data_IF_953793636837
#
_entry.id   IF_953793636837
#
_cell.length_a   1.000
_cell.length_b   1.000
_cell.length_c   1.000
_cell.angle_alpha   90.00
_cell.angle_beta   90.00
_cell.angle_gamma   90.00
#
_symmetry.space_group_name_H-M   'P 1'
#
loop_
_entity.id
_entity.type
_entity.pdbx_description
1 polymer ?
#
# COMPACT_ATOMS: atom_id res chain seq x y z
N UNK A 1 -17.25 -8.02 3.19
CA UNK A 1 -18.10 -8.41 4.25
C UNK A 1 -18.32 -7.15 5.50
N UNK A 2 -19.06 -7.27 6.36
CA UNK A 2 -18.35 -7.12 7.59
C UNK A 2 -18.73 -7.54 8.42
N UNK A 3 -17.25 -7.80 9.35
CA UNK A 3 -16.78 -9.02 10.42
C UNK A 3 -18.02 -9.19 11.07
N UNK A 4 -18.35 -10.55 11.47
CA UNK A 4 -18.95 -11.08 12.32
C UNK A 4 -19.06 -10.30 13.81
N UNK A 5 -20.00 -10.21 14.72
CA UNK A 5 -20.33 -9.52 15.63
C UNK A 5 -19.71 -10.32 17.21
N UNK A 6 -19.35 -11.63 16.61
CA UNK A 6 -19.40 -13.35 17.73
C UNK A 6 -18.20 -13.06 17.91
N UNK A 7 -16.77 -12.35 17.26
CA UNK A 7 -15.87 -12.60 16.98
C UNK A 7 -14.83 -13.01 18.68
N UNK A 8 -14.31 -13.82 18.81
CA UNK A 8 -13.44 -14.22 20.23
C UNK A 8 -12.32 -13.68 19.96
N UNK A 9 -12.35 -12.35 21.12
CA UNK A 9 -11.35 -11.77 21.27
C UNK A 9 -10.18 -12.23 22.46
N UNK A 10 -8.94 -12.61 21.95
CA UNK A 10 -8.18 -12.98 23.01
C UNK A 10 -7.47 -12.06 23.64
N UNK A 11 -8.02 -11.51 24.99
CA UNK A 11 -7.06 -10.68 26.17
C UNK A 11 -5.53 -10.68 26.24
N UNK A 12 -4.44 -10.21 26.26
CA UNK A 12 -3.06 -10.36 26.92
C UNK A 12 -3.13 -10.44 28.06
N UNK A 13 -3.66 -11.93 28.78
CA UNK A 13 -3.88 -11.96 30.14
C UNK A 13 -3.14 -11.51 31.32
N UNK A 14 -2.31 -10.17 30.80
CA UNK A 14 -1.29 -9.69 31.97
C UNK A 14 -1.07 -8.02 31.46
N UNK A 15 -1.91 -8.00 30.39
CA UNK A 15 -1.76 -6.51 29.90
C UNK A 15 -3.40 -5.65 30.09
N UNK A 16 -3.85 -5.10 31.42
CA UNK A 16 -5.24 -4.72 31.79
C UNK A 16 -5.46 -3.09 31.11
N UNK A 17 -4.38 -2.63 30.34
CA UNK A 17 -4.42 -1.71 29.73
C UNK A 17 -4.68 -1.74 28.00
N UNK A 18 -4.38 -3.22 27.18
CA UNK A 18 -4.14 -3.58 25.96
C UNK A 18 -5.47 -3.69 25.73
N UNK A 19 -5.26 -3.16 23.94
CA UNK A 19 -6.42 -3.56 23.13
C UNK A 19 -6.20 -4.42 23.11
N UNK A 20 -7.85 -6.33 22.99
CA UNK A 20 -7.15 -6.96 22.48
C UNK A 20 -7.49 -7.32 21.36
N UNK A 21 -6.26 -8.53 20.80
CA UNK A 21 -6.64 -8.81 19.29
C UNK A 21 -8.27 -9.79 19.50
N UNK A 22 -8.81 -9.57 17.78
CA UNK A 22 -10.05 -10.62 17.78
C UNK A 22 -9.68 -11.51 16.58
N UNK A 23 -10.16 -12.85 16.71
CA UNK A 23 -9.71 -13.40 15.49
C UNK A 23 -10.10 -12.93 14.18
N UNK A 24 -8.83 -13.23 13.45
CA UNK A 24 -8.68 -12.65 12.12
C UNK A 24 -9.94 -12.80 11.11
N UNK A 25 -10.37 -12.11 9.86
CA UNK A 25 -11.12 -12.51 9.05
C UNK A 25 -10.35 -12.58 7.79
N UNK A 26 -10.22 -13.77 7.93
CA UNK A 26 -9.58 -14.57 6.26
C UNK A 26 -10.60 -14.58 5.23
N UNK A 27 -9.22 -14.39 4.12
CA UNK A 27 -10.13 -14.29 2.92
C UNK A 27 -10.99 -15.56 2.90
N UNK A 28 -11.85 -15.96 1.66
CA UNK A 28 -12.32 -16.88 1.19
C UNK A 28 -11.21 -17.95 0.53
N UNK A 29 -11.50 -19.25 0.56
CA UNK A 29 -10.80 -20.46 -0.27
C UNK A 29 -10.51 -20.23 -1.42
N UNK A 30 -12.04 -19.77 -1.96
CA UNK A 30 -12.49 -19.80 -3.37
C UNK A 30 -12.63 -18.55 -4.13
N UNK A 31 -13.19 -18.54 -5.05
CA UNK A 31 -12.98 -17.20 -6.05
C UNK A 31 -11.61 -16.55 -6.55
N UNK A 32 -10.37 -17.03 -6.45
CA UNK A 32 -9.65 -16.93 -6.86
C UNK A 32 -9.39 -17.64 -8.43
N UNK A 33 -8.98 -16.81 -9.78
CA UNK A 33 -8.80 -17.15 -10.55
C UNK A 33 -7.79 -16.42 -11.86
N UNK A 34 -7.43 -16.70 -12.42
CA UNK A 34 -7.07 -15.95 -13.48
C UNK A 34 -6.98 -16.07 -14.77
N UNK A 35 -6.34 -15.61 -15.97
CA UNK A 35 -6.28 -15.56 -17.50
C UNK A 35 -5.14 -15.42 -18.24
N UNK A 36 -4.26 -15.89 -18.75
CA UNK A 36 -3.19 -15.28 -19.69
C UNK A 36 -3.26 -15.40 -20.89
N UNK A 37 -2.63 -14.27 -21.96
CA UNK A 37 -2.95 -14.41 -23.47
C UNK A 37 -1.80 -14.25 -23.37
N UNK A 38 -0.87 -15.08 -24.86
CA UNK A 38 0.46 -14.87 -25.05
C UNK A 38 0.39 -14.72 -26.57
N UNK A 39 1.02 -13.50 -27.21
CA UNK A 39 1.23 -13.37 -28.67
C UNK A 39 2.04 -13.44 -28.97
N UNK A 40 2.95 -14.20 -29.80
CA UNK A 40 3.80 -13.94 -30.77
C UNK A 40 4.47 -13.64 -32.21
N UNK A 41 4.15 -12.00 -32.11
CA UNK A 41 4.08 -11.41 -33.83
C UNK A 41 5.42 -11.76 -34.27
N UNK A 42 5.04 -12.03 -36.14
CA UNK A 42 6.01 -12.78 -36.79
C UNK A 42 7.33 -11.02 -37.12
N UNK A 43 6.65 -9.99 -37.11
CA UNK A 43 6.94 -8.76 -37.15
C UNK A 43 7.91 -8.14 -36.09
N UNK A 44 9.28 -8.67 -36.00
CA UNK A 44 9.80 -7.69 -35.35
C UNK A 44 10.14 -8.63 -34.03
N UNK A 45 10.28 -10.07 -33.75
CA UNK A 45 10.33 -10.82 -32.90
C UNK A 45 9.61 -10.22 -31.45
N UNK A 46 8.53 -10.08 -31.54
CA UNK A 46 7.72 -9.04 -30.65
C UNK A 46 6.89 -10.05 -29.64
N UNK A 47 7.19 -10.63 -28.56
CA UNK A 47 5.77 -11.42 -27.87
C UNK A 47 5.14 -10.35 -27.39
N UNK A 48 3.65 -10.30 -27.05
CA UNK A 48 2.71 -9.41 -26.35
C UNK A 48 2.40 -10.38 -25.12
N UNK A 49 2.34 -10.20 -24.34
CA UNK A 49 1.36 -10.82 -23.08
C UNK A 49 0.15 -10.17 -22.54
N UNK A 50 -0.74 -10.36 -22.32
CA UNK A 50 -1.88 -10.10 -21.46
C UNK A 50 -2.08 -10.93 -20.39
N UNK A 51 -2.40 -10.30 -19.09
CA UNK A 51 -2.88 -11.37 -18.02
C UNK A 51 -4.39 -10.69 -17.51
N UNK A 52 -5.01 -11.38 -16.77
CA UNK A 52 -6.01 -10.78 -15.97
C UNK A 52 -6.21 -11.86 -14.72
N UNK A 53 -6.25 -10.75 -13.42
CA UNK A 53 -6.26 -12.11 -11.98
C UNK A 53 -7.33 -11.70 -11.20
N UNK A 54 -8.46 -12.44 -10.52
CA UNK A 54 -8.67 -12.04 -9.74
C UNK A 54 -8.51 -12.91 -8.77
N UNK A 55 -7.82 -12.20 -7.18
CA UNK A 55 -7.16 -12.51 -6.15
C UNK A 55 -7.69 -12.35 -5.22
N UNK A 56 -7.28 -12.70 -3.63
CA UNK A 56 -7.24 -12.19 -2.40
C UNK A 56 -6.03 -11.78 -2.02
N UNK A 57 -6.11 -10.46 -0.79
CA UNK A 57 -4.99 -10.04 -0.52
C UNK A 57 -4.24 -11.12 0.38
N UNK A 58 -3.15 -10.98 0.50
CA UNK A 58 -2.20 -11.73 1.62
C UNK A 58 -1.61 -11.11 1.77
N UNK A 59 -1.86 -9.54 1.68
CA UNK A 59 -1.15 -8.89 2.99
C UNK A 59 -2.25 -8.33 4.15
N UNK A 60 -2.04 -8.74 5.45
CA UNK A 60 -2.86 -8.40 6.51
C UNK A 60 -2.97 -7.06 6.64
N UNK A 61 -4.48 -6.54 7.21
CA UNK A 61 -4.69 -5.16 7.28
C UNK A 61 -5.79 -5.08 8.36
N UNK A 62 -5.22 -4.36 9.25
CA UNK A 62 -5.91 -3.82 10.09
C UNK A 62 -7.42 -3.01 10.26
N UNK A 63 -8.13 -3.57 11.49
CA UNK A 63 -9.30 -2.83 11.05
C UNK A 63 -9.61 -3.00 12.79
N UNK A 64 -10.40 -2.32 13.36
CA UNK A 64 -11.18 -2.17 14.84
C UNK A 64 -12.25 -1.77 15.38
N UNK A 65 -12.49 -1.62 16.35
CA UNK A 65 -14.00 -1.43 16.74
C UNK A 65 -13.80 -0.26 18.34
N UNK A 66 -14.21 0.26 17.98
CA UNK A 66 -14.84 1.87 18.76
C UNK A 66 -14.72 1.23 20.23
N UNK A 67 -13.65 1.73 21.75
CA UNK A 67 -14.17 0.85 22.78
C UNK A 67 -15.88 1.84 23.46
N UNK A 68 -16.11 0.18 24.14
CA UNK A 68 -17.80 1.20 24.62
C UNK A 68 -17.56 1.17 26.27
N UNK A 69 -16.33 1.52 26.94
CA UNK A 69 -16.04 1.97 28.03
C UNK A 69 -14.94 2.75 28.33
N UNK A 70 -14.71 3.70 29.48
CA UNK A 70 -13.48 4.57 29.45
C UNK A 70 -12.12 3.34 29.65
N UNK A 71 -12.11 2.43 29.71
CA UNK A 71 -10.84 1.36 29.64
C UNK A 71 -10.92 1.01 28.26
N UNK A 72 -9.13 1.00 27.62
CA UNK A 72 -8.74 0.72 26.44
C UNK A 72 -9.13 -0.96 26.19
N UNK A 73 -9.09 -1.88 26.95
CA UNK A 73 -9.78 -3.14 26.89
C UNK A 73 -11.26 -3.47 26.39
N UNK A 74 -11.85 -2.88 26.17
CA UNK A 74 -13.23 -2.60 25.91
C UNK A 74 -12.96 -2.42 24.38
N UNK A 75 -12.02 -1.63 23.44
CA UNK A 75 -12.06 -2.11 22.48
C UNK A 75 -11.43 -2.88 21.95
N UNK A 76 -11.59 -3.37 20.43
CA UNK A 76 -10.78 -4.34 19.79
C UNK A 76 -10.13 -4.45 18.36
N UNK A 77 -9.29 -4.79 18.26
CA UNK A 77 -8.63 -4.74 16.67
C UNK A 77 -8.73 -6.11 15.79
N UNK A 78 -8.83 -6.12 15.06
CA UNK A 78 -8.99 -7.35 13.63
C UNK A 78 -7.99 -7.19 12.64
N UNK A 79 -7.65 -8.35 12.02
CA UNK A 79 -6.54 -8.90 10.99
C UNK A 79 -7.57 -9.08 9.77
N UNK A 80 -7.58 -8.40 8.62
CA UNK A 80 -8.67 -8.23 7.72
C UNK A 80 -7.87 -8.63 6.30
N UNK A 81 -8.18 -9.83 5.48
CA UNK A 81 -7.48 -9.80 4.13
C UNK A 81 -8.60 -9.56 2.94
N UNK A 82 -9.12 -8.69 2.21
CA UNK A 82 -9.67 -8.34 1.50
C UNK A 82 -9.40 -9.19 0.34
N UNK A 83 -11.00 -9.34 -0.17
CA UNK A 83 -10.93 -10.52 -1.32
C UNK A 83 -11.18 -9.60 -2.61
N UNK A 84 -11.27 -10.50 -3.46
CA UNK A 84 -11.86 -9.74 -5.30
C UNK A 84 -10.73 -8.62 -5.54
N UNK A 85 -9.62 -8.34 -5.53
CA UNK A 85 -8.70 -7.67 -6.38
C UNK A 85 -8.59 -8.40 -8.06
N UNK A 86 -8.86 -7.34 -8.50
CA UNK A 86 -8.67 -7.32 -10.05
C UNK A 86 -7.98 -6.60 -10.63
N UNK A 87 -6.75 -7.62 -11.13
CA UNK A 87 -5.60 -7.24 -12.11
C UNK A 87 -5.59 -7.38 -13.57
N UNK A 88 -5.16 -6.28 -14.08
CA UNK A 88 -5.21 -6.32 -15.84
C UNK A 88 -3.56 -5.51 -15.43
N UNK A 89 -3.45 -6.71 -16.60
CA UNK A 89 -1.87 -6.98 -17.11
C UNK A 89 -1.38 -6.83 -18.55
N UNK A 90 -0.79 -5.94 -19.16
CA UNK A 90 0.12 -6.09 -20.19
C UNK A 90 1.56 -6.41 -20.09
N UNK A 91 2.29 -7.06 -20.53
CA UNK A 91 3.13 -7.60 -20.86
C UNK A 91 3.81 -7.42 -22.53
N UNK A 92 5.04 -6.29 -22.88
CA UNK A 92 5.92 -7.19 -24.07
C UNK A 92 7.06 -7.12 -23.83
N UNK A 93 7.46 -7.98 -25.20
CA UNK A 93 9.39 -7.84 -25.03
C UNK A 93 9.34 -7.78 -26.57
N UNK A 94 10.11 -7.25 -27.28
CA UNK A 94 10.81 -6.95 -28.40
C UNK A 94 12.51 -7.45 -28.44
N UNK A 95 13.00 -8.02 -29.10
CA UNK A 95 14.03 -7.92 -29.68
C UNK A 95 14.83 -7.51 -31.20
N UNK A 96 15.19 -6.70 -31.08
CA UNK A 96 15.39 -5.83 -32.26
C UNK A 96 17.06 -5.81 -33.05
N UNK A 97 16.85 -7.33 -33.58
CA UNK A 97 18.09 -8.16 -33.41
C UNK A 97 19.16 -7.44 -34.50
N UNK A 98 18.49 -6.60 -35.47
CA UNK A 98 20.12 -5.87 -36.25
C UNK A 98 20.53 -4.50 -35.71
N UNK A 99 19.96 -4.39 -34.49
CA UNK A 99 20.12 -3.17 -33.46
C UNK A 99 21.33 -3.72 -32.14
N UNK A 100 20.97 -4.86 -32.41
CA UNK A 100 21.27 -5.26 -30.65
C UNK A 100 20.19 -4.75 -29.19
N UNK A 101 19.11 -4.21 -30.12
CA UNK A 101 19.00 -3.32 -28.91
C UNK A 101 17.27 -4.57 -28.28
N UNK A 102 17.38 -4.72 -27.03
CA UNK A 102 15.92 -5.35 -26.39
C UNK A 102 15.44 -4.32 -25.62
N UNK A 103 13.91 -4.15 -25.53
CA UNK A 103 13.28 -3.72 -24.66
C UNK A 103 11.99 -4.32 -24.18
N UNK A 104 11.96 -3.96 -23.26
CA UNK A 104 10.95 -4.60 -22.78
C UNK A 104 9.61 -3.78 -21.55
N UNK A 105 8.12 -3.93 -21.37
CA UNK A 105 7.67 -3.23 -21.11
C UNK A 105 6.35 -3.92 -20.24
N UNK A 106 6.34 -3.81 -19.30
CA UNK A 106 5.04 -4.19 -18.52
C UNK A 106 4.02 -3.22 -17.68
N UNK A 107 2.87 -3.08 -17.99
CA UNK A 107 1.93 -2.17 -17.13
C UNK A 107 0.73 -2.51 -16.74
N UNK A 108 0.41 -3.12 -15.26
CA UNK A 108 -0.38 -3.71 -14.73
C UNK A 108 -1.35 -2.30 -13.65
N UNK A 109 -2.67 -2.98 -13.92
CA UNK A 109 -3.63 -2.16 -12.96
C UNK A 109 -4.48 -2.50 -12.31
N UNK A 110 -4.41 -2.63 -11.30
CA UNK A 110 -5.27 -3.09 -10.19
C UNK A 110 -6.85 -2.12 -10.04
N UNK A 111 -7.64 -2.56 -9.72
CA UNK A 111 -8.78 -1.83 -9.43
C UNK A 111 -9.58 -1.86 -8.71
N UNK A 112 -9.27 -2.77 -7.25
CA UNK A 112 -9.82 -2.70 -6.35
C UNK A 112 -8.55 -2.64 -5.26
N UNK A 113 -7.47 -2.50 -5.39
CA UNK A 113 -5.93 -2.55 -4.60
C UNK A 113 -6.79 -2.08 -3.32
N UNK A 114 -6.68 -2.59 -2.29
CA UNK A 114 -6.72 -2.14 -0.63
C UNK A 114 -5.66 -1.71 0.05
N UNK A 115 -5.59 -0.36 0.11
CA UNK A 115 -4.21 0.28 1.14
C UNK A 115 -4.87 0.62 2.51
N UNK A 116 -4.39 0.68 3.80
CA UNK A 116 -4.04 0.71 4.52
C UNK A 116 -4.35 2.14 5.20
N UNK A 117 -4.99 2.26 6.03
CA UNK A 117 -4.74 3.61 6.80
C UNK A 117 -3.55 3.39 7.73
N UNK A 118 -3.21 4.64 7.80
CA UNK A 118 -2.27 5.15 9.43
C UNK A 118 -2.96 4.27 10.16
N UNK A 119 -1.62 3.74 11.07
CA UNK A 119 -2.23 3.02 12.80
C UNK A 119 -2.71 4.18 13.41
N UNK A 120 -1.82 4.82 13.63
CA UNK A 120 -2.35 5.72 14.79
C UNK A 120 -3.67 6.36 14.40
N UNK A 121 -4.18 6.96 13.33
CA UNK A 121 -5.04 7.27 12.60
C UNK A 121 -6.33 6.21 13.14
N UNK A 122 -6.25 5.16 12.96
CA UNK A 122 -7.31 3.47 13.04
C UNK A 122 -7.30 3.58 15.04
N UNK A 123 -6.40 3.95 15.25
CA UNK A 123 -6.17 3.66 16.82
C UNK A 123 -7.19 5.22 17.37
N UNK A 124 -6.86 6.26 16.78
CA UNK A 124 -7.40 7.69 17.47
C UNK A 124 -8.70 7.35 16.92
N UNK A 125 -9.17 6.58 15.96
CA UNK A 125 -10.35 7.22 15.84
C UNK A 125 -11.36 5.61 16.13
N UNK A 126 -10.61 4.97 16.86
CA UNK A 126 -11.43 3.85 17.58
C UNK A 126 -11.59 3.97 19.34
N UNK A 127 -10.83 4.92 19.35
CA UNK A 127 -10.81 5.72 20.94
C UNK A 127 -11.87 7.22 21.28
N UNK A 128 -12.50 7.31 20.32
CA UNK A 128 -13.39 8.77 20.11
C UNK A 128 -14.56 8.83 20.98
N UNK A 129 -14.87 7.54 21.43
CA UNK A 129 -15.87 7.59 22.38
C UNK A 129 -15.16 8.15 24.02
N UNK A 130 -14.20 7.94 24.24
CA UNK A 130 -13.89 8.00 25.43
C UNK A 130 -13.22 9.26 26.16
N UNK A 131 -13.27 10.57 25.54
CA UNK A 131 -13.19 11.79 25.59
C UNK A 131 -13.61 12.74 24.53
N UNK A 132 -13.71 14.26 25.22
CA UNK A 132 -13.97 15.63 24.16
C UNK A 132 -12.60 15.68 24.13
N UNK A 133 -11.56 15.28 25.11
CA UNK A 133 -9.97 15.56 25.17
C UNK A 133 -9.01 14.72 24.05
N UNK A 134 -9.79 13.78 23.63
CA UNK A 134 -8.47 12.71 22.83
C UNK A 134 -9.40 12.98 21.97
N UNK A 135 -11.00 13.75 21.93
CA UNK A 135 -11.53 14.69 20.41
C UNK A 135 -10.45 15.38 19.82
N UNK A 136 -9.93 16.34 20.65
CA UNK A 136 -9.40 17.26 20.49
C UNK A 136 -7.80 16.58 19.83
N UNK A 137 -7.28 15.80 19.95
CA UNK A 137 -6.07 15.30 19.19
C UNK A 137 -6.32 14.39 18.40
N UNK A 138 -7.67 13.71 18.16
CA UNK A 138 -8.25 13.21 17.29
C UNK A 138 -8.63 14.39 15.89
N UNK A 139 -9.06 15.67 16.21
CA UNK A 139 -9.15 16.60 15.05
C UNK A 139 -8.18 17.13 14.57
N UNK A 140 -6.64 16.52 15.21
CA UNK A 140 -5.38 16.70 14.16
C UNK A 140 -4.76 15.52 13.34
N UNK A 141 -6.00 14.50 13.16
CA UNK A 141 -6.09 12.95 12.26
C UNK A 141 -7.12 13.26 11.47
N UNK A 142 -6.93 13.22 10.52
CA UNK A 142 -8.03 13.18 9.68
C UNK A 142 -9.04 12.55 9.37
N UNK A 143 -9.38 11.34 9.92
CA UNK A 143 -10.01 10.30 10.46
C UNK A 143 -10.95 10.66 11.47
N UNK A 144 -10.83 12.04 12.35
CA UNK A 144 -11.54 12.52 12.92
C UNK A 144 -13.20 13.24 12.70
N UNK A 145 -13.22 13.30 11.10
CA UNK A 145 -13.98 13.54 10.37
C UNK A 145 -15.19 12.90 10.46
N UNK A 146 -15.10 11.28 10.93
CA UNK A 146 -16.15 10.62 11.15
C UNK A 146 -16.02 9.98 12.37
N UNK A 147 -17.72 9.98 13.20
CA UNK A 147 -17.57 9.88 14.98
C UNK A 147 -18.21 8.29 14.74
N UNK A 148 -17.33 7.67 15.61
CA UNK A 148 -17.45 6.31 15.85
C UNK A 148 -18.28 6.37 17.17
N UNK A 149 -19.52 5.61 17.79
CA UNK A 149 -19.95 5.22 18.60
C UNK A 149 -19.95 4.03 19.65
N UNK A 150 -19.59 3.82 20.21
CA UNK A 150 -19.56 2.50 21.25
C UNK A 150 -19.85 1.13 20.70
N UNK A 151 -18.41 0.89 20.53
CA UNK A 151 -18.56 -0.84 19.80
C UNK A 151 -18.80 -0.58 18.02
N UNK A 152 -18.72 0.75 17.82
CA UNK A 152 -18.70 0.87 15.81
C UNK A 152 -17.65 0.21 14.97
N UNK A 153 -17.94 -0.72 13.87
CA UNK A 153 -16.56 -1.30 13.52
C UNK A 153 -15.86 0.20 12.81
N UNK A 154 -14.70 -0.12 12.73
CA UNK A 154 -13.66 1.53 12.16
C UNK A 154 -12.86 0.24 11.34
N UNK A 155 -13.31 0.85 10.13
CA UNK A 155 -12.63 0.20 8.56
C UNK A 155 -10.89 0.84 8.79
N UNK A 156 -10.09 0.03 9.07
CA UNK A 156 -8.72 0.28 9.23
C UNK A 156 -8.20 0.37 7.34
N UNK A 157 -8.83 0.60 6.52
CA UNK A 157 -8.43 0.39 5.02
C UNK A 157 -9.38 0.61 3.81
N UNK A 158 -8.98 1.28 2.47
CA UNK A 158 -9.85 1.71 1.72
C UNK A 158 -9.90 1.00 0.15
N UNK A 159 -10.39 1.23 -0.84
CA UNK A 159 -10.19 0.47 -1.67
C UNK A 159 -9.39 1.02 -2.91
N UNK A 160 -8.43 1.19 -3.56
CA UNK A 160 -8.13 2.26 -4.62
C UNK A 160 -7.70 1.52 -6.32
N UNK A 161 -7.79 2.49 -7.05
CA UNK A 161 -7.10 1.98 -8.44
C UNK A 161 -5.58 2.19 -8.51
N UNK A 162 -5.06 1.05 -9.04
CA UNK A 162 -2.53 1.06 -8.59
C UNK A 162 -2.55 0.72 -9.94
N UNK A 163 -1.70 1.82 -10.51
CA UNK A 163 -1.13 1.31 -11.79
C UNK A 163 0.69 1.72 -11.60
N UNK A 164 0.78 0.66 -12.51
CA UNK A 164 2.79 0.07 -12.26
C UNK A 164 2.65 -0.08 -13.57
N UNK A 165 3.71 0.82 -14.03
CA UNK A 165 4.84 0.94 -15.54
C UNK A 165 5.77 0.28 -14.96
N UNK A 166 6.61 -0.30 -15.40
CA UNK A 166 8.03 -0.82 -15.80
C UNK A 166 8.65 -1.06 -16.92
N UNK A 167 9.36 -0.54 -17.79
CA UNK A 167 9.92 -0.38 -18.90
C UNK A 167 11.43 -0.51 -18.99
N UNK A 168 12.19 -1.49 -19.88
CA UNK A 168 13.74 -1.51 -19.41
C UNK A 168 13.99 -1.68 -20.88
N UNK A 169 15.10 -0.80 -21.10
CA UNK A 169 15.99 -1.11 -22.83
C UNK A 169 16.90 -1.51 -22.45
N UNK A 170 17.86 -2.39 -23.25
CA UNK A 170 19.26 -2.92 -22.86
C UNK A 170 19.61 -2.48 -24.44
N UNK A 171 21.14 -1.97 -24.32
CA UNK A 171 21.90 -2.10 -25.79
C UNK A 171 23.21 -2.93 -25.62
N UNK A 172 23.31 -3.84 -26.45
CA UNK A 172 25.00 -4.28 -26.98
C UNK A 172 25.82 -3.42 -27.65
N UNK A 173 26.32 -3.26 -27.75
CA UNK A 173 27.63 -2.08 -28.35
C UNK A 173 28.68 -3.59 -28.52
N UNK A 174 28.81 -4.40 -29.72
CA UNK A 174 30.01 -5.15 -30.28
C UNK A 174 31.06 -4.81 -30.56
N UNK A 175 32.37 -5.38 -30.78
CA UNK A 175 33.72 -5.20 -30.91
C UNK A 175 33.77 -3.96 -32.40
N UNK A 176 34.80 -2.92 -31.72
CA UNK A 176 34.86 -1.75 -32.66
C UNK A 176 34.08 -0.17 -31.91
N UNK A 177 33.33 -0.81 -30.71
CA UNK A 177 32.92 0.58 -29.56
C UNK A 177 34.44 1.65 -29.15
N UNK A 178 33.44 2.71 -28.95
CA UNK A 178 34.52 3.87 -28.86
C UNK A 178 35.31 3.48 -27.42
N UNK A 179 35.27 2.42 -26.77
CA UNK A 179 36.32 2.05 -25.60
C UNK A 179 36.96 0.90 -25.80
N UNK A 180 37.51 0.39 -27.05
CA UNK A 180 38.02 -0.93 -27.45
C UNK A 180 37.67 -2.11 -26.91
N UNK A 181 36.74 -1.77 -26.16
CA UNK A 181 36.56 -3.64 -25.28
C UNK A 181 36.00 -4.48 -26.10
N UNK A 182 35.73 -5.41 -25.98
CA UNK A 182 35.04 -6.45 -26.96
C UNK A 182 33.28 -6.23 -27.07
N UNK A 183 32.88 -6.29 -25.75
CA UNK A 183 31.05 -5.72 -25.94
C UNK A 183 31.15 -4.92 -24.69
N UNK A 184 30.37 -3.99 -24.83
CA UNK A 184 29.71 -2.98 -23.70
C UNK A 184 28.18 -3.34 -23.96
N UNK A 185 27.77 -3.30 -22.63
CA UNK A 185 25.78 -3.35 -22.36
C UNK A 185 25.13 -1.87 -21.75
N UNK A 186 24.59 -1.60 -22.33
CA UNK A 186 23.67 -0.55 -21.44
C UNK A 186 22.35 -0.70 -20.83
N UNK A 187 21.77 -0.55 -19.94
CA UNK A 187 20.57 -0.73 -19.86
C UNK A 187 20.02 0.41 -19.06
N UNK A 188 19.24 0.43 -19.57
CA UNK A 188 18.01 1.82 -18.93
C UNK A 188 16.61 1.64 -18.19
N UNK A 189 16.42 1.92 -17.38
CA UNK A 189 14.95 1.48 -16.48
C UNK A 189 14.17 2.38 -16.05
N UNK A 190 13.15 2.22 -16.22
CA UNK A 190 11.99 3.45 -16.36
C UNK A 190 11.28 2.53 -15.40
N UNK A 191 10.79 2.97 -13.94
CA UNK A 191 9.71 2.54 -13.10
C UNK A 191 9.11 3.49 -12.59
N UNK A 192 7.01 3.23 -12.68
CA UNK A 192 6.71 4.45 -12.14
C UNK A 192 5.29 3.58 -11.32
N UNK A 193 4.71 3.95 -10.42
CA UNK A 193 3.57 3.25 -9.71
C UNK A 193 2.86 4.80 -8.79
N UNK A 194 1.90 4.84 -9.72
CA UNK A 194 0.69 5.56 -9.46
C UNK A 194 -0.96 4.93 -8.86
N UNK A 195 -1.26 5.78 -7.65
CA UNK A 195 -2.52 5.67 -7.05
C UNK A 195 -3.48 6.43 -7.20
N UNK A 196 -4.48 6.09 -8.12
CA UNK A 196 -5.67 7.04 -8.57
C UNK A 196 -6.40 7.42 -7.21
N UNK A 197 -6.65 8.17 -6.94
CA UNK A 197 -8.20 8.75 -6.58
C UNK A 197 -7.76 8.67 -4.74
N UNK A 198 -6.50 9.10 -4.73
CA UNK A 198 -6.20 9.63 -3.61
C UNK A 198 -6.70 10.78 -2.94
N UNK A 199 -7.26 10.51 -1.77
CA UNK A 199 -7.50 12.15 -1.25
C UNK A 199 -6.26 12.60 -0.68
N UNK A 200 -6.65 14.05 -0.54
CA UNK A 200 -5.25 14.91 -0.44
C UNK A 200 -4.59 14.06 1.48
N UNK A 201 -3.32 14.43 1.24
CA UNK A 201 -2.57 13.35 2.46
C UNK A 201 -3.24 14.38 3.98
N UNK A 202 -3.49 15.73 3.55
CA UNK A 202 -4.18 16.51 5.05
C UNK A 202 -5.66 15.93 5.04
N UNK A 203 -6.42 15.29 4.40
CA UNK A 203 -7.31 14.69 4.46
C UNK A 203 -7.44 13.03 5.04
N UNK A 204 -6.40 12.24 4.21
CA UNK A 204 -6.60 11.32 5.02
C UNK A 204 -5.14 10.59 4.75
N UNK A 205 -4.62 9.87 5.96
CA UNK A 205 -3.49 9.21 5.77
C UNK A 205 -3.26 7.44 5.64
N UNK A 206 -2.72 7.30 4.24
CA UNK A 206 -2.45 5.88 3.98
C UNK A 206 -0.82 5.09 4.60
N UNK A 207 -0.65 4.02 5.25
CA UNK A 207 1.09 3.57 5.46
C UNK A 207 1.66 3.43 4.13
N UNK A 208 2.90 4.10 4.37
CA UNK A 208 3.55 4.02 2.91
C UNK A 208 5.33 3.36 3.64
N UNK A 209 6.05 3.76 3.30
CA UNK A 209 7.59 3.79 3.41
C UNK A 209 7.49 4.55 4.13
N UNK A 210 8.82 4.81 5.45
CA UNK A 210 9.29 5.85 6.22
C UNK A 210 7.81 6.58 6.83
N UNK A 211 6.66 6.07 6.24
CA UNK A 211 5.18 6.73 7.59
C UNK A 211 5.72 6.54 8.99
N UNK A 212 6.00 7.52 10.03
CA UNK A 212 6.23 7.51 11.58
C UNK A 212 4.93 6.94 12.04
N UNK A 213 5.35 5.46 12.72
CA UNK A 213 4.32 4.73 13.54
C UNK A 213 4.55 5.56 15.10
N UNK A 214 5.06 6.37 15.07
CA UNK A 214 5.43 7.24 16.54
C UNK A 214 4.16 7.72 17.06
N UNK A 215 3.33 7.31 18.23
CA UNK A 215 2.46 7.57 18.79
C UNK A 215 2.86 8.57 19.90
N UNK A 216 2.89 10.04 18.88
CA UNK A 216 3.13 11.23 20.04
C UNK A 216 3.86 12.21 19.90
N UNK A 217 3.88 13.21 20.01
CA UNK A 217 4.81 14.58 20.17
C UNK A 217 5.96 14.17 21.19
N UNK A 218 6.95 14.70 21.39
CA UNK A 218 8.21 14.89 22.51
C UNK A 218 7.66 15.68 24.10
N UNK A 219 7.48 15.11 24.82
CA UNK A 219 6.91 15.93 26.13
C UNK A 219 7.48 16.53 26.76
N UNK A 220 9.77 16.27 26.56
CA UNK A 220 10.68 16.86 27.03
C UNK A 220 11.38 18.20 26.17
N UNK A 221 10.28 18.47 24.90
CA UNK A 221 11.08 19.53 24.28
C UNK A 221 10.03 20.63 23.48
N UNK A 222 8.89 20.49 24.53
CA UNK A 222 7.08 21.37 24.29
C UNK A 222 6.85 21.34 22.80
N UNK A 223 6.81 19.83 22.16
CA UNK A 223 6.20 19.94 20.66
C UNK A 223 4.90 19.73 20.92
N UNK A 224 4.36 20.10 19.75
CA UNK A 224 2.65 20.19 20.06
C UNK A 224 2.38 18.96 20.11
N UNK A 225 1.30 18.05 20.83
CA UNK A 225 0.61 16.88 21.09
C UNK A 225 0.32 16.11 19.44
N UNK A 226 1.26 16.86 18.44
CA UNK A 226 0.45 16.59 16.66
C UNK A 226 1.97 16.10 16.38
N UNK A 227 1.98 14.71 15.74
CA UNK A 227 2.95 14.64 15.13
C UNK A 227 3.85 15.68 14.55
N UNK A 228 4.79 16.22 14.60
CA UNK A 228 6.25 16.91 14.00
C UNK A 228 6.36 16.84 12.70
N UNK A 229 6.03 15.64 11.89
CA UNK A 229 6.30 15.08 10.98
C UNK A 229 5.58 14.84 9.82
N UNK A 230 4.44 16.05 10.09
CA UNK A 230 3.56 15.92 9.06
C UNK A 230 3.75 16.13 7.53
N UNK A 231 4.98 16.49 7.41
CA UNK A 231 5.37 17.56 6.04
C UNK A 231 6.05 16.41 5.06
N UNK A 232 6.79 15.29 5.34
CA UNK A 232 7.69 14.91 4.61
C UNK A 232 8.03 13.41 4.75
N UNK A 233 7.20 12.65 4.81
CA UNK A 233 7.31 11.17 5.01
C UNK A 233 5.88 10.30 4.41
N UNK A 234 5.17 10.62 3.64
CA UNK A 234 4.09 10.25 3.08
C UNK A 234 3.83 9.49 1.83
N UNK A 235 3.05 8.73 1.85
CA UNK A 235 2.69 7.46 0.48
C UNK A 235 2.08 8.76 -0.32
N UNK A 236 3.33 9.12 -1.52
CA UNK A 236 3.03 9.99 -2.41
C UNK A 236 1.88 9.13 -3.48
N UNK A 237 1.08 9.97 -3.75
CA UNK A 237 -0.12 9.36 -4.75
C UNK A 237 1.17 8.83 -6.30
N UNK A 238 2.21 9.20 -6.56
CA UNK A 238 2.91 8.93 -7.82
C UNK A 238 4.54 8.65 -6.97
N UNK A 239 4.97 7.34 -7.32
CA UNK A 239 6.57 6.71 -7.11
C UNK A 239 7.09 6.45 -8.38
N UNK A 240 8.51 7.58 -9.12
CA UNK A 240 8.89 7.59 -10.08
C UNK A 240 10.16 6.88 -9.55
N UNK A 241 10.32 5.63 -10.34
CA UNK A 241 11.85 5.22 -10.19
C UNK A 241 12.40 5.35 -11.52
N UNK A 242 13.34 6.12 -11.64
CA UNK A 242 14.37 6.45 -12.38
C UNK A 242 15.59 6.55 -11.62
N UNK A 243 16.80 6.07 -12.72
CA UNK A 243 18.37 6.11 -12.07
C UNK A 243 18.26 7.31 -11.24
N UNK A 244 18.36 7.26 -10.32
CA UNK A 244 18.89 8.13 -9.05
C UNK A 244 20.30 8.25 -9.68
N UNK A 245 21.29 9.48 -10.58
CA UNK A 245 23.02 9.51 -10.07
C UNK A 245 23.26 9.39 -9.15
N UNK A 246 24.16 8.67 -8.49
CA UNK A 246 24.40 8.26 -7.35
C UNK A 246 25.53 9.99 -7.19
N UNK A 247 24.70 10.45 -5.65
CA UNK A 247 25.54 11.40 -5.56
C UNK A 247 26.63 10.92 -4.97
N UNK A 248 28.07 11.28 -4.38
CA UNK A 248 28.65 11.31 -4.14
C UNK A 248 28.89 10.61 -2.45
N UNK A 249 29.36 9.80 -1.69
CA UNK A 249 29.46 9.62 -0.64
C UNK A 249 29.86 10.26 0.68
#
# INVERSE_FOLDING_TARGET
MRPRADQQCTGVRNCIQAIPACQDDYASDDGQYGLALRYFSPVGDTEFGFFFLNYHSRLPLLSGYAVTSTSPNSGRYIVEYPEDIQLYGMRFNTTLGETGIALQGELSYRDNMPLQFDDVELLFSALTPLNSSFRRQATASSASSVRFGPGDYVRGWERHEVSQLQFTMTKAFGPGNWLGAQQIATVAEFGGTEVWDLPSPDLLRYQGDGTDTGCGGDLLHGGALVNPDLADRRLPDRVLVGLSPGGPC
#
